data_IF_208966333127
#
_entry.id   IF_208966333127
#
_cell.length_a   1.000
_cell.length_b   1.000
_cell.length_c   1.000
_cell.angle_alpha   90.00
_cell.angle_beta   90.00
_cell.angle_gamma   90.00
#
_symmetry.space_group_name_H-M   'P 1'
#
loop_
_entity.id
_entity.type
_entity.pdbx_description
1 polymer ?
#
# COMPACT_ATOMS: atom_id res chain seq x y z
N UNK A 1 -29.81 -11.32 -38.54
CA UNK A 1 -30.01 -10.51 -36.84
C UNK A 1 -28.86 -12.00 -36.08
N UNK A 2 -28.19 -11.61 -35.45
CA UNK A 2 -27.27 -12.53 -34.72
C UNK A 2 -26.97 -12.52 -33.68
N UNK A 3 -27.93 -13.96 -33.17
CA UNK A 3 -28.18 -14.34 -31.60
C UNK A 3 -26.73 -14.53 -30.59
N UNK A 4 -28.14 -13.41 -29.32
CA UNK A 4 -26.56 -12.94 -28.43
C UNK A 4 -26.26 -13.81 -27.35
N UNK A 5 -25.27 -13.91 -26.76
CA UNK A 5 -24.54 -14.05 -25.33
C UNK A 5 -25.57 -14.75 -24.38
N UNK A 6 -26.12 -15.69 -24.68
CA UNK A 6 -26.77 -15.48 -22.90
C UNK A 6 -27.01 -17.36 -22.62
N UNK A 7 -25.77 -17.76 -21.82
CA UNK A 7 -25.94 -19.28 -21.22
C UNK A 7 -24.74 -19.27 -20.06
N UNK A 8 -24.68 -18.07 -19.05
CA UNK A 8 -23.91 -18.40 -17.71
C UNK A 8 -25.07 -18.41 -16.46
N UNK A 9 -25.27 -19.49 -16.40
CA UNK A 9 -26.09 -19.84 -15.73
C UNK A 9 -26.00 -19.44 -14.42
N UNK A 10 -27.37 -18.92 -13.57
CA UNK A 10 -27.60 -18.50 -12.18
C UNK A 10 -27.30 -19.72 -11.24
N UNK A 11 -26.72 -19.73 -10.56
CA UNK A 11 -26.42 -20.33 -9.04
C UNK A 11 -27.23 -19.52 -7.67
N UNK A 12 -28.04 -18.94 -7.34
CA UNK A 12 -28.54 -18.13 -6.35
C UNK A 12 -28.50 -19.73 -4.79
N UNK A 13 -27.83 -19.03 -3.80
CA UNK A 13 -28.65 -19.68 -2.43
C UNK A 13 -27.74 -18.61 -1.44
N UNK A 14 -28.40 -17.92 -0.34
CA UNK A 14 -29.32 -17.90 0.36
C UNK A 14 -29.48 -18.65 1.63
N UNK A 15 -28.36 -17.82 2.41
CA UNK A 15 -28.56 -18.32 3.92
C UNK A 15 -28.63 -17.01 4.75
N UNK A 16 -29.71 -16.45 5.76
CA UNK A 16 -30.39 -15.70 6.86
C UNK A 16 -29.94 -15.81 8.24
N UNK A 17 -29.41 -14.81 8.84
CA UNK A 17 -29.48 -15.06 10.15
C UNK A 17 -29.00 -15.76 10.90
N UNK A 18 -27.99 -15.15 11.89
CA UNK A 18 -28.29 -15.75 13.22
C UNK A 18 -27.03 -14.43 13.98
N UNK A 19 -27.61 -13.54 14.88
CA UNK A 19 -27.20 -12.56 15.76
C UNK A 19 -26.83 -14.11 17.29
N UNK A 20 -25.50 -13.60 17.61
CA UNK A 20 -25.45 -14.32 18.96
C UNK A 20 -23.92 -12.83 19.59
N UNK A 21 -24.96 -12.02 20.40
CA UNK A 21 -24.25 -11.45 21.44
C UNK A 21 -23.69 -12.29 22.24
N UNK A 22 -22.31 -12.12 22.42
CA UNK A 22 -21.22 -13.00 23.44
C UNK A 22 -20.94 -11.84 24.43
N UNK A 23 -21.01 -11.84 25.00
CA UNK A 23 -20.40 -10.59 26.58
C UNK A 23 -19.16 -11.41 27.00
N UNK A 24 -17.80 -10.99 26.75
CA UNK A 24 -16.79 -11.74 27.02
C UNK A 24 -16.24 -10.49 27.59
N UNK A 25 -16.39 -9.86 29.40
CA UNK A 25 -16.00 -9.57 29.93
C UNK A 25 -14.60 -9.87 30.93
N UNK A 26 -13.28 -9.57 30.32
CA UNK A 26 -11.81 -10.62 30.58
C UNK A 26 -11.60 -8.94 31.67
N UNK A 27 -11.69 -8.95 32.89
CA UNK A 27 -10.99 -8.03 33.59
C UNK A 27 -9.53 -8.77 33.68
N UNK A 28 -7.99 -8.31 33.54
CA UNK A 28 -6.82 -8.70 34.17
C UNK A 28 -6.24 -7.15 33.89
N UNK A 29 -5.92 -6.73 35.80
CA UNK A 29 -5.37 -5.47 36.15
C UNK A 29 -3.82 -5.36 35.67
N UNK A 30 -3.86 -4.78 34.87
CA UNK A 30 -2.15 -4.32 34.60
C UNK A 30 -1.50 -2.92 34.82
N UNK A 31 -0.99 -2.22 35.44
CA UNK A 31 -0.92 -0.99 36.33
C UNK A 31 -0.22 -0.29 35.74
N UNK A 32 -0.52 1.22 35.41
CA UNK A 32 0.00 2.03 35.33
C UNK A 32 1.05 2.84 33.93
N UNK A 33 0.40 3.83 33.54
CA UNK A 33 1.29 4.54 32.61
C UNK A 33 0.48 5.79 32.12
N UNK A 34 0.70 6.94 33.32
CA UNK A 34 -0.27 7.89 33.10
C UNK A 34 0.13 8.68 32.05
N UNK A 35 -1.21 9.15 31.29
CA UNK A 35 -1.54 10.09 30.48
C UNK A 35 -1.26 11.52 30.62
N UNK A 36 0.17 11.99 30.85
CA UNK A 36 0.46 13.74 31.75
C UNK A 36 0.54 14.27 29.39
N UNK A 37 -0.58 14.89 29.44
CA UNK A 37 -0.63 15.24 28.18
C UNK A 37 0.14 16.98 28.74
N UNK A 38 1.47 16.90 27.82
CA UNK A 38 1.93 18.65 28.24
C UNK A 38 2.50 19.22 26.81
N UNK A 39 1.69 19.88 26.41
CA UNK A 39 1.52 20.59 25.08
C UNK A 39 3.67 20.93 24.60
N UNK A 40 3.54 20.33 22.95
CA UNK A 40 4.72 21.08 21.93
C UNK A 40 5.77 20.81 22.28
N UNK A 41 6.68 21.22 21.15
CA UNK A 41 6.58 20.79 20.06
C UNK A 41 7.87 20.11 19.44
N UNK A 42 8.11 19.75 18.05
CA UNK A 42 9.32 18.84 17.53
C UNK A 42 10.09 18.02 17.62
N UNK A 43 10.35 16.74 17.52
CA UNK A 43 11.51 16.19 17.45
C UNK A 43 11.06 14.70 16.58
N UNK A 44 11.71 14.62 15.89
CA UNK A 44 11.67 13.26 14.94
C UNK A 44 11.58 12.33 15.54
N UNK A 45 10.21 12.05 14.57
CA UNK A 45 9.33 10.04 15.29
C UNK A 45 10.81 9.67 14.71
N UNK A 46 11.41 8.45 15.38
CA UNK A 46 11.97 7.78 15.17
C UNK A 46 11.13 6.69 14.69
N UNK A 47 11.22 6.21 13.21
CA UNK A 47 10.07 4.99 12.48
C UNK A 47 10.97 4.18 12.91
N UNK A 48 10.66 3.26 14.10
CA UNK A 48 11.63 2.28 14.56
C UNK A 48 11.31 1.02 12.98
N UNK A 49 12.31 0.57 12.62
CA UNK A 49 12.68 -0.52 11.91
C UNK A 49 12.55 -1.88 12.85
N UNK A 50 11.53 -1.72 13.40
CA UNK A 50 11.44 -3.51 14.38
C UNK A 50 11.25 -4.25 12.91
N UNK A 51 11.37 -5.26 12.93
CA UNK A 51 11.44 -6.45 12.29
C UNK A 51 9.62 -6.88 12.72
N UNK A 52 8.75 -6.58 12.07
CA UNK A 52 7.95 -7.40 12.38
C UNK A 52 7.79 -8.65 12.14
N UNK A 53 8.04 -9.48 13.01
CA UNK A 53 8.00 -10.45 13.45
C UNK A 53 6.66 -11.25 13.29
N UNK A 54 5.83 -11.15 12.23
CA UNK A 54 4.61 -12.33 12.34
C UNK A 54 5.52 -13.48 11.46
N UNK A 55 5.05 -14.37 12.04
CA UNK A 55 5.34 -15.88 11.40
C UNK A 55 4.30 -15.91 10.07
N UNK A 56 5.01 -14.49 9.21
CA UNK A 56 3.90 -14.37 7.68
C UNK A 56 4.84 -14.35 6.68
N UNK A 57 4.63 -14.38 5.90
CA UNK A 57 5.38 -14.29 4.95
C UNK A 57 5.80 -12.61 4.17
N UNK A 58 7.30 -12.47 4.66
CA UNK A 58 7.80 -11.28 4.09
C UNK A 58 8.02 -10.74 3.10
N UNK A 59 7.36 -9.40 3.19
CA UNK A 59 7.10 -8.60 1.64
C UNK A 59 8.16 -7.61 1.61
N UNK A 60 8.75 -7.56 0.33
CA UNK A 60 10.00 -6.51 0.44
C UNK A 60 9.75 -5.92 -0.79
N UNK A 61 9.13 -4.44 -1.23
CA UNK A 61 9.32 -3.72 -2.71
C UNK A 61 10.21 -2.68 -2.43
N UNK A 62 10.59 -2.89 -4.21
CA UNK A 62 11.70 -2.07 -4.39
C UNK A 62 11.43 -0.76 -5.52
N UNK A 63 11.76 0.00 -5.58
CA UNK A 63 11.48 0.88 -6.96
C UNK A 63 12.60 1.57 -7.63
N UNK A 64 12.47 1.63 -8.65
CA UNK A 64 13.53 2.24 -9.94
C UNK A 64 12.68 3.30 -10.83
N UNK A 65 13.53 4.53 -10.68
CA UNK A 65 12.96 5.93 -11.28
C UNK A 65 13.43 6.08 -12.63
N UNK A 66 13.83 5.80 -13.69
CA UNK A 66 14.07 6.00 -15.10
C UNK A 66 14.01 7.55 -15.21
N UNK A 67 15.16 7.73 -15.71
CA UNK A 67 15.85 9.02 -16.29
C UNK A 67 15.87 9.98 -15.03
N UNK A 68 16.00 9.31 -13.54
CA UNK A 68 16.29 10.57 -12.13
C UNK A 68 17.33 11.36 -12.82
N UNK A 69 17.04 12.55 -12.07
CA UNK A 69 17.94 13.53 -12.33
C UNK A 69 19.01 13.71 -11.46
N UNK A 70 20.30 14.20 -12.17
CA UNK A 70 21.48 14.20 -11.59
C UNK A 70 21.72 15.60 -10.15
N UNK A 71 21.05 16.64 -10.17
CA UNK A 71 20.77 18.03 -9.46
C UNK A 71 20.00 17.72 -8.47
N UNK A 72 19.07 16.46 -8.44
CA UNK A 72 18.43 16.07 -7.14
C UNK A 72 17.39 14.67 -7.57
N UNK A 73 17.79 13.38 -6.64
CA UNK A 73 16.78 12.21 -7.29
C UNK A 73 15.17 12.74 -6.94
N UNK A 74 14.55 12.12 -8.12
CA UNK A 74 13.29 12.01 -7.63
C UNK A 74 12.91 10.54 -6.62
N UNK A 75 12.18 10.15 -5.76
CA UNK A 75 12.19 9.09 -4.53
C UNK A 75 10.66 8.26 -4.26
N UNK A 76 10.66 7.07 -4.72
CA UNK A 76 8.96 6.26 -4.19
C UNK A 76 9.48 5.24 -3.13
N UNK A 77 8.44 4.74 -2.32
CA UNK A 77 8.48 4.12 -1.19
C UNK A 77 7.01 3.32 -1.73
N UNK A 78 7.15 1.98 -1.46
CA UNK A 78 5.69 1.51 -1.49
C UNK A 78 5.99 0.65 -0.58
N UNK A 79 4.86 0.79 0.44
CA UNK A 79 4.77 -0.05 2.06
C UNK A 79 3.96 -1.50 1.65
N UNK A 80 4.32 -2.06 2.00
CA UNK A 80 3.93 -3.35 2.44
C UNK A 80 2.60 -3.12 2.72
N UNK A 81 1.87 -2.25 3.69
CA UNK A 81 0.57 -2.04 3.55
C UNK A 81 -0.35 -1.54 2.76
N UNK A 82 0.80 -0.47 2.31
CA UNK A 82 0.00 0.23 0.70
C UNK A 82 -0.47 -1.54 -0.34
N UNK A 83 0.59 -1.94 0.06
CA UNK A 83 0.48 -3.52 -1.21
C UNK A 83 -1.11 -4.39 -0.12
N UNK A 84 -1.03 -4.74 0.49
CA UNK A 84 -1.96 -5.55 1.72
C UNK A 84 -3.44 -4.62 1.57
N UNK A 85 -3.08 -3.43 1.39
CA UNK A 85 -4.95 -3.01 1.19
C UNK A 85 -5.11 -2.79 -0.22
N UNK A 86 -4.48 -2.84 -1.19
CA UNK A 86 -4.46 -2.84 -2.64
C UNK A 86 -6.13 -1.87 -2.79
N UNK A 87 -5.16 -1.02 -2.91
CA UNK A 87 -6.39 0.50 -3.16
C UNK A 87 -5.74 1.12 -3.77
N UNK A 88 -6.49 2.06 -5.04
CA UNK A 88 -5.77 3.22 -5.41
C UNK A 88 -4.72 4.25 -4.36
N UNK A 89 -3.94 4.13 -4.73
CA UNK A 89 -3.04 5.32 -4.24
C UNK A 89 -2.08 6.32 -5.36
N UNK A 90 -2.35 7.63 -4.78
CA UNK A 90 -1.13 8.55 -5.68
C UNK A 90 0.07 8.49 -4.65
N UNK A 91 0.87 8.42 -5.22
CA UNK A 91 2.60 8.89 -4.42
C UNK A 91 3.04 10.29 -4.95
N UNK A 92 3.86 11.14 -3.68
CA UNK A 92 4.40 12.10 -4.49
C UNK A 92 6.11 11.49 -4.55
N UNK A 93 6.60 11.50 -5.58
CA UNK A 93 7.65 10.78 -5.83
C UNK A 93 9.15 12.33 -5.92
N UNK A 94 8.50 13.59 -5.66
CA UNK A 94 9.26 14.67 -5.80
C UNK A 94 10.55 14.39 -5.10
N UNK A 95 10.93 13.67 -4.19
CA UNK A 95 11.87 13.60 -3.32
C UNK A 95 12.82 14.77 -3.26
N UNK A 96 14.27 14.99 -3.57
CA UNK A 96 15.03 16.08 -3.74
C UNK A 96 15.33 16.52 -4.67
N UNK A 97 14.26 16.71 -5.93
CA UNK A 97 14.26 17.52 -7.28
C UNK A 97 13.69 18.63 -6.67
N UNK A 98 14.02 19.79 -7.71
CA UNK A 98 13.52 20.72 -7.89
C UNK A 98 12.01 20.97 -8.43
N UNK A 99 11.46 19.97 -8.89
CA UNK A 99 9.87 20.02 -9.42
C UNK A 99 9.09 18.41 -8.50
N UNK A 100 7.93 18.78 -8.78
CA UNK A 100 7.30 17.87 -8.01
C UNK A 100 6.53 16.87 -9.28
N UNK A 101 6.52 15.69 -9.54
CA UNK A 101 5.70 14.63 -9.97
C UNK A 101 4.56 13.63 -8.94
N UNK A 102 3.82 13.39 -9.47
CA UNK A 102 3.28 12.32 -8.40
C UNK A 102 3.29 11.14 -9.43
N UNK A 103 2.46 9.91 -9.13
CA UNK A 103 2.46 8.59 -9.40
C UNK A 103 0.90 7.76 -8.84
N UNK A 104 -0.02 7.45 -9.57
CA UNK A 104 -1.05 6.82 -9.59
C UNK A 104 -0.79 5.32 -9.70
N UNK A 105 -0.74 4.43 -8.51
CA UNK A 105 -0.80 3.19 -8.31
C UNK A 105 -1.92 2.42 -7.85
N UNK A 106 -2.31 1.87 -9.06
CA UNK A 106 -4.02 0.94 -8.96
C UNK A 106 -3.65 0.05 -8.15
N UNK A 107 -5.37 -0.38 -7.86
CA UNK A 107 -5.68 -1.43 -7.05
C UNK A 107 -5.46 -2.71 -7.70
N UNK A 108 -5.17 -2.84 -8.94
CA UNK A 108 -4.70 -3.77 -9.87
C UNK A 108 -3.54 -3.87 -10.30
N UNK A 109 -2.59 -2.55 -9.93
CA UNK A 109 -1.57 -2.94 -9.95
C UNK A 109 -0.92 -3.52 -8.37
N UNK A 110 -1.78 -3.13 -7.44
CA UNK A 110 -1.32 -3.65 -6.19
C UNK A 110 -1.83 -4.79 -5.97
N UNK A 111 -2.64 -5.53 -6.65
CA UNK A 111 -2.91 -6.96 -7.26
C UNK A 111 -1.58 -7.55 -7.54
N UNK A 112 -0.98 -7.18 -8.76
CA UNK A 112 0.33 -7.40 -9.45
C UNK A 112 1.50 -7.36 -8.98
N UNK A 113 1.36 -6.51 -7.60
CA UNK A 113 2.76 -6.35 -6.91
C UNK A 113 2.41 -7.56 -5.59
N UNK A 114 1.55 -7.79 -5.43
CA UNK A 114 1.06 -9.32 -4.09
C UNK A 114 1.02 -10.10 -4.70
N UNK A 115 1.10 -10.60 -5.77
CA UNK A 115 1.17 -12.29 -6.36
C UNK A 115 2.21 -13.18 -6.09
N UNK A 116 1.84 -14.02 -5.48
CA UNK A 116 2.99 -15.37 -4.71
C UNK A 116 4.28 -15.26 -5.28
N UNK A 117 5.16 -14.85 -4.59
CA UNK A 117 6.63 -15.10 -5.49
C UNK A 117 6.62 -13.64 -6.04
N UNK A 118 6.13 -12.61 -5.86
CA UNK A 118 6.35 -11.58 -6.40
C UNK A 118 5.94 -11.11 -7.12
N UNK A 119 6.01 -9.88 -8.10
CA UNK A 119 5.10 -9.01 -9.35
C UNK A 119 5.91 -7.95 -8.94
N UNK A 120 5.84 -7.66 -10.98
CA UNK A 120 6.59 -6.41 -11.40
C UNK A 120 5.32 -5.62 -12.01
N UNK A 121 5.22 -3.92 -11.78
CA UNK A 121 4.91 -2.82 -12.57
C UNK A 121 5.31 -2.48 -13.32
N UNK A 122 4.89 -1.64 -14.11
CA UNK A 122 5.73 0.09 -14.62
C UNK A 122 4.77 1.22 -14.94
N UNK A 123 4.80 2.06 -14.39
CA UNK A 123 3.95 3.36 -14.28
C UNK A 123 4.48 4.41 -14.75
N UNK A 124 4.11 5.32 -15.06
CA UNK A 124 4.12 6.67 -15.53
C UNK A 124 3.74 7.64 -14.94
N UNK A 125 4.85 8.31 -14.29
CA UNK A 125 4.26 9.59 -13.39
C UNK A 125 3.23 11.17 -13.77
N UNK A 126 2.66 11.79 -13.56
CA UNK A 126 2.57 13.46 -13.99
C UNK A 126 3.41 13.71 -14.61
N UNK A 127 3.01 14.79 -15.74
CA UNK A 127 3.73 15.93 -16.53
C UNK A 127 4.18 16.79 -14.96
N UNK A 128 5.61 16.98 -14.61
CA UNK A 128 6.02 17.97 -14.09
C UNK A 128 6.90 18.94 -14.05
N UNK A 129 7.40 19.76 -14.39
CA UNK A 129 7.82 20.61 -14.58
C UNK A 129 7.56 20.21 -16.69
N UNK A 130 8.94 20.06 -17.05
CA UNK A 130 8.74 19.77 -18.13
C UNK A 130 9.00 17.82 -19.10
N UNK A 131 8.82 17.11 -18.10
CA UNK A 131 8.81 15.71 -18.50
C UNK A 131 7.78 14.94 -17.75
N UNK A 132 8.33 13.33 -18.00
CA UNK A 132 7.62 12.20 -17.10
C UNK A 132 8.38 11.19 -16.71
N UNK A 133 8.59 10.26 -15.64
CA UNK A 133 9.49 9.34 -15.46
C UNK A 133 8.57 8.21 -15.51
N UNK A 134 8.97 6.64 -16.37
CA UNK A 134 8.53 5.81 -15.98
C UNK A 134 9.66 4.83 -14.66
N UNK A 135 8.37 4.53 -13.93
CA UNK A 135 8.93 3.82 -12.65
C UNK A 135 8.54 2.60 -12.63
N UNK A 136 9.72 1.88 -11.97
CA UNK A 136 9.13 -0.15 -12.32
C UNK A 136 9.15 0.05 -10.95
N UNK A 137 7.91 -0.80 -10.01
CA UNK A 137 7.97 -0.85 -8.72
C UNK A 137 8.53 -3.07 -8.55
N UNK A 138 8.86 -2.89 -7.95
CA UNK A 138 8.73 -4.88 -7.99
C UNK A 138 9.26 -5.02 -6.59
N UNK A 139 7.58 -6.17 -6.11
CA UNK A 139 7.90 -6.69 -4.68
C UNK A 139 8.66 -8.18 -4.64
N UNK A 140 9.00 -8.51 -3.84
CA UNK A 140 8.99 -10.06 -3.28
C UNK A 140 8.42 -10.80 -2.06
N UNK A 141 7.74 -11.27 -2.56
CA UNK A 141 6.61 -12.06 -1.43
C UNK A 141 6.62 -13.44 -0.87
N UNK A 142 7.49 -13.83 0.22
CA UNK A 142 8.23 -14.88 0.55
C UNK A 142 8.21 -15.19 2.07
#
# INVERSE_FOLDING_TARGET
MALTRKHFIQAALGVTGTAALAAACGDDEGSGGSNTATTGPTGPVTIGNGPSSSTGVQMGCGTTIGTNHPQGAHSMMVSEADVNAGVDKTYDITGASMHMHEVTVTAADFTTLAAQGGGTITVTSTMGGAHTHSITVSCNIG
#
